data_IF_752619686657
#
_entry.id   IF_752619686657
#
_cell.length_a   1.000
_cell.length_b   1.000
_cell.length_c   1.000
_cell.angle_alpha   90.00
_cell.angle_beta   90.00
_cell.angle_gamma   90.00
#
_symmetry.space_group_name_H-M   'P 1'
#
loop_
_entity.id
_entity.type
_entity.pdbx_description
1 polymer ?
#
# COMPACT_ATOMS: atom_id res chain seq x y z
N UNK A 1 -0.42 -15.24 -5.26
CA UNK A 1 -1.47 -15.22 -4.55
C UNK A 1 -1.53 -14.08 -3.81
N UNK A 2 -2.02 -13.16 -3.90
CA UNK A 2 -2.53 -11.95 -3.13
C UNK A 2 -3.53 -12.25 -1.57
N UNK A 3 -2.60 -11.74 -0.66
CA UNK A 3 -3.40 -12.29 0.81
C UNK A 3 -3.38 -10.83 1.18
N UNK A 4 -4.67 -10.75 1.00
CA UNK A 4 -5.25 -9.39 1.71
C UNK A 4 -6.04 -10.44 3.05
N UNK A 5 -5.67 -9.22 3.84
CA UNK A 5 -6.52 -9.54 5.86
C UNK A 5 -7.68 -10.26 5.61
N UNK A 6 -7.82 -11.56 6.02
CA UNK A 6 -9.88 -11.85 6.36
C UNK A 6 -10.26 -11.16 7.21
N UNK A 7 -11.40 -10.71 7.28
CA UNK A 7 -12.23 -10.01 8.58
C UNK A 7 -12.72 -11.22 8.69
N UNK A 8 -13.48 -11.33 10.10
CA UNK A 8 -14.68 -12.31 10.94
C UNK A 8 -16.11 -12.40 10.00
N UNK A 9 -16.10 -13.74 10.21
CA UNK A 9 -17.58 -14.56 9.38
C UNK A 9 -18.49 -13.55 9.89
N UNK A 10 -18.62 -13.13 11.22
CA UNK A 10 -19.60 -12.25 12.05
C UNK A 10 -19.94 -11.01 11.17
N UNK A 11 -18.46 -10.44 11.36
CA UNK A 11 -18.85 -8.97 10.86
C UNK A 11 -19.34 -8.85 9.19
N UNK A 12 -18.78 -10.25 8.37
CA UNK A 12 -19.49 -9.89 6.88
C UNK A 12 -21.00 -10.25 6.60
N UNK A 13 -21.30 -11.65 7.92
CA UNK A 13 -23.11 -11.76 8.13
C UNK A 13 -23.78 -10.31 8.73
N UNK A 14 -22.92 -9.71 9.52
CA UNK A 14 -23.67 -8.22 9.83
C UNK A 14 -23.80 -7.08 8.81
N UNK A 15 -22.96 -7.17 7.53
CA UNK A 15 -23.34 -6.60 6.51
C UNK A 15 -24.23 -7.00 5.69
N UNK A 16 -24.69 -8.03 5.64
CA UNK A 16 -25.62 -8.63 4.80
C UNK A 16 -26.59 -8.25 5.80
N UNK A 17 -26.96 -8.89 6.77
CA UNK A 17 -28.15 -8.41 7.71
C UNK A 17 -28.03 -6.76 8.05
N UNK A 18 -27.72 -5.96 7.58
CA UNK A 18 -28.06 -4.46 8.30
C UNK A 18 -27.04 -3.55 7.04
N UNK A 19 -27.41 -3.89 5.41
CA UNK A 19 -26.80 -3.14 4.70
C UNK A 19 -26.59 -1.65 4.77
N UNK A 20 -27.09 -1.02 4.73
CA UNK A 20 -27.44 0.48 5.16
C UNK A 20 -26.98 0.88 6.66
N UNK A 21 -27.17 0.26 7.58
CA UNK A 21 -25.74 0.60 9.06
C UNK A 21 -24.56 -0.04 8.99
N UNK A 22 -23.90 -0.74 7.42
CA UNK A 22 -22.64 -1.11 7.26
C UNK A 22 -21.74 -0.17 6.83
N UNK A 23 -21.87 0.98 6.71
CA UNK A 23 -20.94 2.04 6.55
C UNK A 23 -20.32 1.42 4.74
N UNK A 24 -20.95 0.66 4.05
CA UNK A 24 -20.03 0.65 2.81
C UNK A 24 -20.79 0.99 1.48
N UNK A 25 -20.32 1.48 0.55
CA UNK A 25 -20.55 2.37 0.00
C UNK A 25 -20.87 1.52 -1.78
N UNK A 26 -21.18 0.39 -1.00
CA UNK A 26 -21.40 -0.26 -2.71
C UNK A 26 -22.71 -0.02 -3.04
N UNK A 27 -23.79 0.98 -3.11
CA UNK A 27 -25.12 1.21 -3.83
C UNK A 27 -24.09 2.65 -5.08
N UNK A 28 -23.32 2.89 -4.25
CA UNK A 28 -22.67 4.04 -5.31
C UNK A 28 -21.45 3.59 -6.10
N UNK A 29 -20.04 2.77 -5.65
CA UNK A 29 -18.70 2.41 -5.69
C UNK A 29 -18.58 0.61 -6.21
N UNK A 30 -19.73 0.31 -5.77
CA UNK A 30 -19.66 -1.36 -6.23
C UNK A 30 -20.84 -1.71 -7.19
N UNK A 31 -20.64 -3.08 -7.92
CA UNK A 31 -21.67 -3.47 -9.05
C UNK A 31 -23.00 -3.37 -8.95
N UNK A 32 -23.84 -3.07 -7.98
CA UNK A 32 -25.14 -3.52 -7.47
C UNK A 32 -25.37 -2.54 -6.20
N UNK A 33 -26.54 -2.30 -6.52
CA UNK A 33 -27.83 -1.58 -4.97
C UNK A 33 -27.73 -2.57 -4.27
N UNK A 34 -28.02 -3.93 -4.39
CA UNK A 34 -28.62 -5.18 -3.34
C UNK A 34 -27.31 -5.43 -3.05
N UNK A 35 -26.91 -5.57 -1.36
CA UNK A 35 -25.95 -6.24 -0.67
C UNK A 35 -25.77 -7.25 -1.03
N UNK A 36 -26.52 -8.88 -1.85
CA UNK A 36 -26.38 -9.94 -1.40
C UNK A 36 -26.33 -10.59 -3.21
N UNK A 37 -25.88 -9.42 -3.99
CA UNK A 37 -25.35 -9.73 -5.04
C UNK A 37 -23.95 -9.56 -5.16
N UNK A 38 -23.43 -9.58 -3.96
CA UNK A 38 -21.63 -9.67 -3.49
C UNK A 38 -21.39 -10.83 -2.66
N UNK A 39 -20.42 -11.65 -3.07
CA UNK A 39 -19.98 -12.40 -2.27
C UNK A 39 -18.93 -11.80 -1.18
N UNK A 40 -18.63 -13.02 -0.47
CA UNK A 40 -17.90 -12.70 0.76
C UNK A 40 -16.72 -12.15 0.86
N UNK A 41 -15.89 -12.73 -0.30
CA UNK A 41 -14.69 -11.99 -0.78
C UNK A 41 -15.05 -10.48 -0.86
N UNK A 42 -16.06 -10.23 -2.07
CA UNK A 42 -15.96 -8.61 -2.48
C UNK A 42 -16.52 -8.03 -1.02
N UNK A 43 -17.30 -8.45 -0.29
CA UNK A 43 -17.92 -7.58 1.38
C UNK A 43 -16.36 -7.45 2.41
N UNK A 44 -15.66 -8.47 1.90
CA UNK A 44 -14.00 -8.67 2.84
C UNK A 44 -13.17 -7.02 2.15
N UNK A 45 -13.37 -7.35 0.40
CA UNK A 45 -12.53 -6.42 0.01
C UNK A 45 -13.30 -5.03 0.28
N UNK A 46 -14.29 -4.80 0.73
CA UNK A 46 -15.42 -3.53 0.69
C UNK A 46 -15.24 -2.81 1.98
N UNK A 47 -15.06 -3.70 3.01
CA UNK A 47 -14.41 -3.51 4.38
C UNK A 47 -13.18 -3.03 4.28
N UNK A 48 -12.40 -3.23 3.83
CA UNK A 48 -10.93 -2.78 3.58
C UNK A 48 -10.69 -1.28 2.75
N UNK A 49 -12.41 -1.13 1.51
CA UNK A 49 -12.09 -0.07 1.27
C UNK A 49 -11.92 0.08 -0.34
N UNK A 50 -12.23 -1.57 -0.59
CA UNK A 50 -11.54 -1.76 -1.64
C UNK A 50 -13.19 -1.99 -2.64
N UNK A 51 -13.40 -0.98 -4.06
CA UNK A 51 -14.36 -1.86 -4.69
C UNK A 51 -13.81 -1.77 -5.89
N UNK A 52 -13.46 -2.89 -6.41
CA UNK A 52 -12.78 -3.42 -7.56
C UNK A 52 -13.73 -3.39 -8.99
N UNK A 53 -14.63 -3.60 -8.85
CA UNK A 53 -15.45 -3.17 -10.36
C UNK A 53 -15.74 -1.97 -10.81
N UNK A 54 -15.83 -0.83 -10.17
CA UNK A 54 -15.70 0.01 -10.99
C UNK A 54 -14.27 1.25 -10.17
N UNK A 55 -13.13 0.55 -10.00
CA UNK A 55 -11.86 0.51 -9.65
C UNK A 55 -11.71 2.03 -8.70
N UNK A 56 -12.34 1.96 -7.44
CA UNK A 56 -12.48 2.38 -6.42
C UNK A 56 -11.78 2.12 -5.30
N UNK A 57 -11.27 3.37 -4.79
CA UNK A 57 -10.09 2.71 -3.68
C UNK A 57 -10.91 4.17 -2.46
N UNK A 58 -11.38 3.63 -1.31
CA UNK A 58 -11.50 4.56 -0.03
C UNK A 58 -9.91 4.39 0.70
N UNK A 59 -9.70 5.62 -0.16
CA UNK A 59 -7.84 6.83 0.64
C UNK A 59 -7.97 6.74 2.28
N UNK A 60 -6.77 7.60 2.62
CA UNK A 60 -6.77 7.51 4.62
C UNK A 60 -7.71 8.93 4.88
N UNK A 61 -8.22 9.44 3.79
CA UNK A 61 -8.80 10.85 4.37
C UNK A 61 -10.26 10.47 4.17
N UNK A 62 -10.35 9.12 4.30
CA UNK A 62 -12.36 9.12 3.97
C UNK A 62 -13.05 9.06 3.04
N UNK A 63 -12.48 9.17 1.54
CA UNK A 63 -12.80 9.88 0.55
C UNK A 63 -12.52 8.72 -0.58
N UNK A 64 -13.20 8.55 -1.80
CA UNK A 64 -13.15 7.65 -2.86
C UNK A 64 -12.13 8.10 -3.84
N UNK A 65 -10.93 7.21 -4.23
CA UNK A 65 -10.41 8.04 -5.73
C UNK A 65 -10.54 6.73 -6.75
N UNK A 66 -10.97 7.46 -8.04
CA UNK A 66 -10.95 6.26 -9.16
C UNK A 66 -9.10 5.95 -9.39
N UNK A 67 -9.16 5.00 -8.98
CA UNK A 67 -7.74 4.07 -9.87
C UNK A 67 -7.22 4.63 -11.25
N UNK A 68 -8.21 4.39 -12.29
CA UNK A 68 -7.79 4.89 -13.48
C UNK A 68 -7.36 6.14 -13.85
N UNK A 69 -7.90 7.44 -12.91
CA UNK A 69 -7.17 8.59 -13.00
C UNK A 69 -5.64 9.05 -12.54
N UNK A 70 -5.36 7.27 -11.59
CA UNK A 70 -3.78 7.62 -11.16
C UNK A 70 -2.81 7.19 -12.05
N UNK A 71 -1.77 8.36 -12.39
CA UNK A 71 -0.78 8.24 -12.93
C UNK A 71 0.48 7.74 -12.33
N UNK A 72 0.50 8.10 -11.03
CA UNK A 72 2.06 8.08 -10.34
C UNK A 72 1.83 7.54 -8.65
N UNK A 73 2.70 6.65 -8.21
CA UNK A 73 2.66 6.29 -7.03
C UNK A 73 4.22 7.00 -6.34
N UNK A 74 3.55 6.91 -4.80
CA UNK A 74 5.36 7.37 -3.97
C UNK A 74 5.12 6.71 -3.08
N UNK A 75 6.16 6.46 -2.25
CA UNK A 75 6.33 6.14 -1.00
C UNK A 75 7.58 7.35 -0.17
N UNK A 76 7.39 7.63 1.42
CA UNK A 76 8.58 8.38 1.86
C UNK A 76 8.90 7.34 2.71
N UNK A 77 10.85 6.85 2.20
CA UNK A 77 11.31 6.10 3.42
C UNK A 77 12.02 7.17 4.03
N UNK A 78 11.68 6.47 5.17
CA UNK A 78 12.52 7.64 5.92
C UNK A 78 13.84 7.06 7.01
N UNK A 79 13.60 5.68 7.36
CA UNK A 79 14.85 4.77 7.78
C UNK A 79 14.59 3.24 7.14
N UNK A 80 16.34 3.03 7.65
CA UNK A 80 16.48 1.47 7.42
C UNK A 80 16.74 0.76 8.84
N UNK A 81 16.80 -0.79 9.25
CA UNK A 81 17.52 -1.20 9.79
C UNK A 81 18.47 -2.21 8.96
N UNK A 82 19.35 -2.73 9.72
CA UNK A 82 20.53 -3.39 9.13
C UNK A 82 20.81 -4.78 9.70
N UNK A 83 21.15 -5.93 8.69
CA UNK A 83 21.23 -7.43 9.08
C UNK A 83 22.51 -7.19 10.38
N UNK A 84 23.63 -6.45 9.73
CA UNK A 84 24.75 -5.85 10.63
C UNK A 84 24.69 -4.43 11.27
N UNK A 85 25.34 -3.99 12.30
CA UNK A 85 25.44 -2.63 12.88
C UNK A 85 26.27 -2.31 12.03
N UNK A 86 25.81 -0.70 11.77
CA UNK A 86 27.04 -0.57 10.79
C UNK A 86 28.11 0.02 11.59
N UNK A 87 29.29 0.23 11.11
CA UNK A 87 30.53 0.56 11.73
C UNK A 87 30.63 2.19 11.34
N UNK A 88 31.15 3.06 11.99
CA UNK A 88 31.70 4.28 11.35
C UNK A 88 32.64 4.45 9.75
N UNK A 89 33.35 3.39 9.28
CA UNK A 89 33.84 3.06 8.33
C UNK A 89 32.54 2.94 7.21
N UNK A 90 32.10 2.27 7.61
CA UNK A 90 30.59 1.67 6.35
C UNK A 90 29.66 2.30 6.65
N UNK A 91 29.46 4.30 7.27
CA UNK A 91 28.67 4.59 6.79
C UNK A 91 29.96 5.89 6.05
N UNK A 92 31.20 6.16 6.26
CA UNK A 92 31.78 7.05 5.55
C UNK A 92 31.85 6.93 3.74
N UNK A 93 32.18 5.28 3.43
CA UNK A 93 31.79 4.77 2.26
C UNK A 93 30.11 4.12 1.87
N UNK A 94 29.87 4.62 2.99
CA UNK A 94 28.23 3.87 2.43
C UNK A 94 27.69 2.68 1.94
N UNK A 95 28.83 1.83 2.41
CA UNK A 95 28.40 0.69 2.05
C UNK A 95 27.02 0.13 2.88
N UNK A 96 27.30 0.63 3.97
CA UNK A 96 26.02 -0.36 4.95
C UNK A 96 24.71 0.12 4.08
N UNK A 97 24.68 1.11 3.55
CA UNK A 97 23.12 1.15 2.65
C UNK A 97 23.27 0.67 0.88
N UNK A 98 24.30 -0.91 1.24
CA UNK A 98 24.23 -1.72 0.03
C UNK A 98 22.81 -2.38 0.44
N UNK A 99 21.77 -2.72 -1.03
CA UNK A 99 20.58 -3.59 0.03
C UNK A 99 20.79 -4.83 0.86
N UNK A 100 21.53 -5.27 0.00
CA UNK A 100 22.11 -6.64 0.59
C UNK A 100 22.19 -6.36 2.09
N UNK A 101 22.67 -5.11 2.68
CA UNK A 101 22.79 -5.61 4.05
C UNK A 101 21.83 -4.57 4.70
N UNK A 102 20.75 -4.30 4.05
CA UNK A 102 19.33 -3.48 4.93
C UNK A 102 18.26 -4.94 5.11
N UNK A 103 17.74 -5.19 6.26
CA UNK A 103 17.18 -6.25 6.71
C UNK A 103 15.27 -5.52 6.78
N UNK A 104 15.23 -4.59 7.14
CA UNK A 104 13.88 -3.70 6.92
C UNK A 104 13.60 -1.89 6.62
N UNK A 105 12.88 -1.56 5.60
CA UNK A 105 12.45 -0.51 5.46
C UNK A 105 11.60 -0.02 6.35
N UNK A 106 12.12 0.72 7.09
CA UNK A 106 10.75 2.17 7.80
C UNK A 106 10.38 3.15 6.99
N UNK A 107 8.87 2.91 6.61
CA UNK A 107 8.25 4.21 5.45
C UNK A 107 7.26 5.10 6.52
N UNK A 108 7.45 6.25 6.37
CA UNK A 108 6.30 7.34 6.43
C UNK A 108 4.60 6.87 6.19
N UNK A 109 5.35 7.72 4.52
CA UNK A 109 3.93 7.38 4.38
C UNK A 109 4.02 6.84 3.16
N UNK A 110 2.47 6.03 1.86
CA UNK A 110 2.19 5.83 0.51
C UNK A 110 1.27 6.90 0.16
N UNK A 111 1.44 7.28 -1.06
CA UNK A 111 0.71 8.10 -1.76
C UNK A 111 0.53 7.60 -3.12
N UNK A 112 -1.02 7.89 -3.82
CA UNK A 112 -1.42 7.77 -5.38
C UNK A 112 -1.32 8.75 -5.73
N UNK A 113 -1.06 9.65 -7.09
CA UNK A 113 -1.32 10.59 -7.41
C UNK A 113 -1.78 10.75 -8.77
N UNK A 114 -3.07 11.31 -8.53
CA UNK A 114 -4.00 11.61 -9.80
C UNK A 114 -3.87 12.81 -11.00
N UNK A 115 -4.20 12.45 -12.27
CA UNK A 115 -4.11 13.73 -12.86
C UNK A 115 -5.26 14.49 -12.83
N UNK A 116 -6.65 14.14 -12.00
CA UNK A 116 -8.13 14.64 -11.95
C UNK A 116 -7.66 14.84 -10.28
N UNK A 117 -8.15 16.07 -9.85
CA UNK A 117 -8.45 16.11 -8.33
C UNK A 117 -9.24 15.81 -7.83
N UNK A 118 -9.70 15.38 -6.52
CA UNK A 118 -10.49 14.90 -5.95
C UNK A 118 -10.93 16.02 -4.91
N UNK A 119 -11.94 16.93 -4.69
CA UNK A 119 -12.13 17.96 -3.98
C UNK A 119 -10.53 19.28 -4.15
N UNK A 120 -10.22 18.83 -5.25
CA UNK A 120 -9.14 19.65 -4.80
C UNK A 120 -7.35 19.02 -4.51
N UNK A 121 -7.78 17.95 -4.35
CA UNK A 121 -6.45 17.31 -3.82
C UNK A 121 -5.90 15.88 -4.87
N UNK A 122 -4.75 16.06 -5.20
CA UNK A 122 -3.91 15.45 -6.09
C UNK A 122 -3.28 14.22 -5.75
N UNK A 123 -2.64 14.31 -4.55
CA UNK A 123 -1.61 13.54 -3.63
C UNK A 123 -2.51 12.55 -2.57
N UNK A 124 -2.90 11.69 -3.05
CA UNK A 124 -3.81 10.93 -1.79
C UNK A 124 -2.97 9.82 -0.93
N UNK A 125 -3.56 9.99 0.08
CA UNK A 125 -2.40 8.61 1.08
C UNK A 125 -3.21 7.61 1.68
N UNK A 126 -2.65 6.76 0.88
CA UNK A 126 -3.01 5.36 1.13
C UNK A 126 -2.54 4.28 2.21
N UNK A 127 -1.55 4.61 3.27
CA UNK A 127 -0.67 4.10 4.06
C UNK A 127 -1.90 3.62 5.31
N UNK A 128 -2.41 4.23 5.93
CA UNK A 128 -4.05 3.39 6.01
C UNK A 128 -4.26 2.10 5.66
N UNK A 129 -4.88 2.09 4.37
CA UNK A 129 -5.02 1.46 3.45
C UNK A 129 -3.96 0.24 3.43
N UNK A 130 -3.22 0.27 2.81
CA UNK A 130 -1.74 -1.13 2.74
C UNK A 130 -1.74 -1.46 4.23
N UNK A 131 -1.70 -0.43 5.44
CA UNK A 131 -1.62 -1.59 6.84
C UNK A 131 -2.88 -2.03 6.89
N UNK A 132 -3.99 -1.39 6.61
CA UNK A 132 -5.56 -2.54 7.30
C UNK A 132 -5.58 -3.79 6.14
N UNK A 133 -5.01 -3.65 5.16
CA UNK A 133 -4.78 -5.47 4.18
C UNK A 133 -4.18 -5.76 5.00
N UNK A 134 -3.38 -5.42 5.72
CA UNK A 134 -2.15 -6.70 6.72
C UNK A 134 -0.72 -6.21 5.40
N UNK A 135 -0.65 -5.57 4.27
CA UNK A 135 0.55 -5.52 3.34
C UNK A 135 2.00 -5.33 4.62
N UNK A 136 1.63 -3.76 5.22
CA UNK A 136 2.34 -3.07 6.10
C UNK A 136 2.09 -3.86 7.49
N UNK A 137 3.43 -3.03 8.28
CA UNK A 137 3.38 -3.67 9.71
C UNK A 137 3.83 -2.30 10.74
N UNK A 138 3.37 -2.34 11.53
CA UNK A 138 3.97 -1.04 12.66
C UNK A 138 5.21 -1.47 13.45
N UNK A 139 5.87 -0.25 12.79
CA UNK A 139 7.25 -0.07 13.48
C UNK A 139 7.43 -0.18 15.13
N UNK A 140 8.42 -0.68 15.24
CA UNK A 140 9.16 -1.19 16.82
C UNK A 140 10.25 -0.73 17.85
N UNK A 141 9.93 0.03 18.55
CA UNK A 141 11.37 0.39 19.57
C UNK A 141 11.35 1.83 19.10
N UNK A 142 12.70 2.37 18.59
CA UNK A 142 13.09 3.58 17.47
C UNK A 142 12.19 3.57 16.75
N UNK A 143 11.55 2.84 16.19
CA UNK A 143 10.70 2.83 14.81
C UNK A 143 8.99 3.25 15.48
N UNK A 144 8.74 4.00 16.01
CA UNK A 144 7.51 3.57 16.39
C UNK A 144 6.77 5.17 15.61
N UNK A 145 6.07 4.69 14.76
CA UNK A 145 5.16 6.05 14.36
C UNK A 145 5.54 5.52 12.62
N UNK A 146 5.84 4.94 12.79
CA UNK A 146 6.46 4.68 11.13
C UNK A 146 6.03 3.07 10.84
N UNK A 147 5.51 2.75 9.43
CA UNK A 147 5.39 1.10 8.80
C UNK A 147 6.90 0.56 8.47
N UNK A 148 6.66 -0.56 8.58
CA UNK A 148 8.10 -1.71 8.23
C UNK A 148 7.79 -2.38 7.16
N UNK A 149 8.42 -2.60 6.23
CA UNK A 149 8.73 -3.64 5.35
C UNK A 149 9.79 -4.04 5.52
N UNK A 150 9.64 -5.56 5.03
CA UNK A 150 11.13 -6.76 5.24
C UNK A 150 11.64 -6.56 3.54
N UNK A 151 12.67 -6.21 3.36
CA UNK A 151 13.85 -6.59 2.51
C UNK A 151 13.94 -7.82 1.82
N UNK A 152 12.99 -8.57 1.54
CA UNK A 152 12.97 -9.81 1.02
C UNK A 152 13.11 -10.10 -0.31
N UNK A 153 13.77 -9.05 -0.96
CA UNK A 153 14.22 -9.13 -2.40
C UNK A 153 15.45 -8.85 -2.48
N UNK A 154 15.94 -8.06 -1.62
CA UNK A 154 17.25 -7.33 -1.61
C UNK A 154 18.20 -6.93 -3.04
N UNK A 155 16.83 -6.27 -3.63
CA UNK A 155 17.16 -5.59 -5.16
C UNK A 155 16.73 -4.37 -5.52
N UNK A 156 17.49 -4.15 -6.70
CA UNK A 156 16.43 -2.74 -7.28
C UNK A 156 16.06 -2.72 -8.03
N UNK A 157 14.67 -2.11 -8.09
CA UNK A 157 13.70 -2.87 -9.53
C UNK A 157 14.44 -1.12 -10.45
N UNK A 158 14.90 -1.35 -11.65
CA UNK A 158 15.42 -0.30 -12.57
C UNK A 158 16.75 0.30 -12.24
N UNK A 159 17.34 -0.67 -11.25
CA UNK A 159 18.53 0.29 -10.36
C UNK A 159 17.96 1.43 -9.59
N UNK A 160 17.28 1.79 -9.44
CA UNK A 160 16.14 3.35 -8.77
C UNK A 160 15.81 2.88 -7.21
N UNK A 161 14.92 1.71 -6.75
CA UNK A 161 14.51 2.01 -6.01
C UNK A 161 14.37 0.60 -5.09
N UNK A 162 14.33 -0.14 -4.49
CA UNK A 162 13.95 -1.27 -3.60
C UNK A 162 12.58 -1.78 -4.20
N UNK A 163 12.56 -3.24 -4.92
CA UNK A 163 11.32 -3.27 -5.15
C UNK A 163 10.68 -4.21 -4.03
N UNK A 164 10.92 -4.43 -2.80
CA UNK A 164 10.02 -4.58 -1.74
C UNK A 164 9.05 -3.62 -1.62
N UNK A 165 9.47 -1.92 -1.64
CA UNK A 165 8.72 -0.95 -1.54
C UNK A 165 7.58 -0.41 -2.40
N UNK A 166 7.66 -0.76 -3.60
CA UNK A 166 7.21 -0.82 -5.00
C UNK A 166 5.82 -2.19 -5.04
N UNK A 167 6.33 -3.38 -4.65
CA UNK A 167 5.48 -4.36 -4.07
C UNK A 167 4.04 -4.01 -3.73
N UNK A 168 3.84 -3.33 -2.74
CA UNK A 168 2.64 -2.97 -2.37
C UNK A 168 1.63 -2.06 -3.61
N UNK A 169 2.33 -1.56 -3.93
CA UNK A 169 1.45 -0.81 -5.52
C UNK A 169 1.24 -2.12 -6.41
N UNK A 170 2.44 -2.85 -7.04
CA UNK A 170 1.97 -4.00 -7.40
C UNK A 170 1.17 -4.75 -7.32
N UNK A 171 1.48 -5.35 -6.22
CA UNK A 171 0.19 -6.81 -5.77
C UNK A 171 -1.28 -5.95 -5.63
N UNK A 172 -1.15 -4.93 -4.47
CA UNK A 172 -2.53 -4.89 -3.75
C UNK A 172 -3.10 -3.08 -3.88
N UNK A 173 -2.52 -3.12 -5.48
CA UNK A 173 -3.23 -1.98 -6.40
C UNK A 173 -3.35 -2.44 -7.81
N UNK A 174 -2.07 -2.89 -8.18
CA UNK A 174 -1.92 -3.71 -9.65
C UNK A 174 -3.12 -4.80 -10.21
N UNK A 175 -2.03 -5.34 -9.55
CA UNK A 175 -2.91 -6.95 -9.34
C UNK A 175 -4.55 -7.14 -8.91
N UNK A 176 -4.93 -6.56 -7.75
CA UNK A 176 -6.13 -6.33 -6.82
C UNK A 176 -7.26 -5.79 -8.14
N UNK A 177 -7.08 -4.35 -8.66
CA UNK A 177 -8.06 -3.92 -9.06
C UNK A 177 -8.10 -4.21 -11.13
N UNK A 178 -6.39 -4.33 -11.17
CA UNK A 178 -6.28 -4.43 -12.97
C UNK A 178 -6.36 -5.50 -13.53
N UNK A 179 -5.57 -6.68 -12.84
CA UNK A 179 -5.10 -7.86 -12.92
C UNK A 179 -3.69 -7.28 -14.17
N UNK A 180 -3.18 -6.42 -13.89
CA UNK A 180 -1.89 -6.18 -14.36
C UNK A 180 -1.42 -5.41 -13.72
N UNK A 181 0.31 -5.88 -13.81
CA UNK A 181 1.32 -5.71 -11.99
C UNK A 181 2.05 -4.54 -12.70
N UNK A 182 1.47 -3.77 -13.37
CA UNK A 182 2.38 -2.62 -13.93
C UNK A 182 1.43 -1.53 -14.89
N UNK A 183 0.15 -1.93 -14.46
CA UNK A 183 -0.83 -0.47 -14.66
C UNK A 183 -0.26 0.99 -14.05
N UNK A 184 0.14 0.90 -13.04
CA UNK A 184 0.84 1.62 -12.00
C UNK A 184 2.08 1.58 -12.22
N UNK A 185 2.86 2.21 -12.91
CA UNK A 185 4.48 1.75 -13.02
C UNK A 185 5.95 3.11 -12.37
N UNK A 186 4.91 4.27 -12.60
CA UNK A 186 5.40 5.29 -12.22
C UNK A 186 5.47 5.22 -10.60
N UNK A 187 7.00 4.54 -10.16
CA UNK A 187 6.79 4.96 -8.69
C UNK A 187 7.68 5.66 -8.49
N UNK A 188 7.90 6.23 -6.90
CA UNK A 188 8.76 7.26 -6.27
C UNK A 188 9.40 7.42 -4.99
N UNK A 189 10.42 7.13 -4.68
CA UNK A 189 10.92 6.83 -3.57
C UNK A 189 11.47 7.98 -2.64
N UNK A 190 11.31 8.82 -2.10
CA UNK A 190 11.15 9.99 -1.24
C UNK A 190 12.04 9.73 -0.14
N UNK A 191 13.91 9.95 -0.16
CA UNK A 191 14.11 9.53 1.10
C UNK A 191 15.56 10.70 1.14
N UNK A 192 16.64 10.38 2.43
CA UNK A 192 17.22 11.45 2.47
C UNK A 192 18.57 10.98 2.19
N UNK A 193 18.73 9.58 1.89
CA UNK A 193 20.28 8.28 1.79
C UNK A 193 19.47 7.78 0.40
N UNK A 194 20.62 7.49 -0.04
CA UNK A 194 21.06 6.54 -1.25
C UNK A 194 21.18 5.18 -1.09
N UNK A 195 20.40 4.50 -1.50
CA UNK A 195 20.19 3.19 -1.43
C UNK A 195 21.29 2.58 -2.59
N UNK A 196 22.28 1.60 -2.53
CA UNK A 196 23.02 1.48 -3.69
C UNK A 196 22.85 -0.37 -3.95
N UNK A 197 22.42 -0.92 -5.21
CA UNK A 197 22.47 -1.97 -5.63
C UNK A 197 23.97 -2.84 -4.84
N UNK A 198 23.94 -3.94 -5.36
CA UNK A 198 25.19 -5.04 -5.09
C UNK A 198 26.22 -4.82 -6.05
#
# INVERSE_FOLDING_TARGET
>A
MEKIKKIEKSKIEKVYKYPDNSGLSYKSYGKSQNINDYSEREINEMILGIYRDKKYLLVDGDYFVNLENVIKSECILQDVSYYKKPTLTTFKDNSCNLISNIRTFYVKDYYIITNEPVAGITKHKITKYLYNIGFLNSGRGRYRGLFSIANDYQTLQAGTYPKDLFHPIKRYINGLFFSDDYKISDFEVVTSFTIIAN
#
